data_IF_154720103068
#
_entry.id   IF_154720103068
#
_cell.length_a   1.000
_cell.length_b   1.000
_cell.length_c   1.000
_cell.angle_alpha   90.00
_cell.angle_beta   90.00
_cell.angle_gamma   90.00
#
_symmetry.space_group_name_H-M   'P 1'
#
loop_
_entity.id
_entity.type
_entity.pdbx_description
1 polymer ?
#
# COMPACT_ATOMS: atom_id res chain seq x y z
N UNK A 1 -15.21 3.11 -6.94
CA UNK A 1 -14.53 1.50 -7.03
C UNK A 1 -14.80 0.67 -5.88
N UNK A 2 -15.74 -0.14 -5.42
CA UNK A 2 -16.75 -1.19 -4.86
C UNK A 2 -15.15 -1.87 -3.55
N UNK A 3 -14.80 -1.38 -2.76
CA UNK A 3 -13.95 -2.06 -1.74
C UNK A 3 -14.47 -3.40 -1.34
N UNK A 4 -14.21 -4.35 -1.00
CA UNK A 4 -14.95 -5.68 -0.63
C UNK A 4 -14.93 -5.13 0.91
N UNK A 5 -15.76 -5.56 1.71
CA UNK A 5 -16.27 -5.51 2.91
C UNK A 5 -15.57 -6.14 4.01
N UNK A 6 -14.59 -7.66 3.74
CA UNK A 6 -13.72 -7.93 4.34
C UNK A 6 -12.55 -7.56 4.45
N UNK A 7 -12.41 -7.08 2.62
CA UNK A 7 -11.00 -6.22 2.54
C UNK A 7 -10.97 -4.63 3.62
N UNK A 8 -11.94 -4.25 3.44
CA UNK A 8 -12.58 -3.09 4.40
C UNK A 8 -11.95 -3.16 5.61
N UNK A 9 -12.59 -4.21 6.36
CA UNK A 9 -12.01 -4.83 7.84
C UNK A 9 -10.89 -4.60 7.97
N UNK A 10 -10.33 -5.67 7.02
CA UNK A 10 -8.68 -6.16 7.36
C UNK A 10 -7.95 -4.31 7.34
N UNK A 11 -8.30 -3.83 6.41
CA UNK A 11 -7.79 -2.51 6.41
C UNK A 11 -8.11 -1.44 7.56
N UNK A 12 -8.76 -1.65 8.44
CA UNK A 12 -9.11 -1.08 9.89
C UNK A 12 -8.44 -1.57 10.62
N UNK A 13 -8.65 -2.39 10.85
CA UNK A 13 -8.34 -4.00 11.93
C UNK A 13 -6.14 -3.30 12.06
N UNK A 14 -5.84 -3.49 10.64
CA UNK A 14 -3.88 -3.31 10.51
C UNK A 14 -4.05 -1.81 10.63
N UNK A 15 -4.89 -0.79 9.93
CA UNK A 15 -4.72 0.22 10.31
C UNK A 15 -5.11 0.65 12.22
N UNK A 16 -5.21 0.24 12.67
CA UNK A 16 -5.78 0.66 13.96
C UNK A 16 -4.24 -0.01 14.83
N UNK A 17 -3.81 -1.67 14.36
CA UNK A 17 -2.42 -2.25 14.50
C UNK A 17 -1.36 -1.50 14.71
N UNK A 18 -1.36 -0.89 13.56
CA UNK A 18 0.09 -0.32 13.12
C UNK A 18 0.30 0.93 13.13
N UNK A 19 -0.85 1.61 13.57
CA UNK A 19 -1.38 3.40 13.87
C UNK A 19 -1.28 4.09 12.62
N UNK A 20 -1.82 3.65 11.20
CA UNK A 20 -1.64 4.21 9.97
C UNK A 20 -2.76 4.24 9.50
N UNK A 21 -2.53 5.82 8.65
CA UNK A 21 -4.16 6.22 8.26
C UNK A 21 -4.77 4.82 7.62
N UNK A 22 -6.14 4.42 7.81
CA UNK A 22 -6.57 3.41 6.78
C UNK A 22 -7.25 4.12 5.25
N UNK A 23 -7.51 5.29 5.54
CA UNK A 23 -7.22 6.06 3.89
C UNK A 23 -6.10 6.10 2.96
N UNK A 24 -4.80 5.98 4.00
CA UNK A 24 -3.59 5.81 3.38
C UNK A 24 -3.49 4.35 2.74
N UNK A 25 -3.95 3.53 3.52
CA UNK A 25 -3.80 1.80 3.28
C UNK A 25 -4.78 1.92 2.16
N UNK A 26 -5.71 2.41 1.99
CA UNK A 26 -6.60 2.24 1.06
C UNK A 26 -6.30 2.85 -0.13
N UNK A 27 -5.59 4.28 -0.18
CA UNK A 27 -5.31 4.56 -1.57
C UNK A 27 -3.95 3.76 -2.34
N UNK A 28 -2.78 3.51 -1.28
CA UNK A 28 -1.94 2.54 -2.02
C UNK A 28 -2.24 1.89 -2.71
N UNK A 29 -3.26 0.29 -1.90
CA UNK A 29 -3.91 -0.81 -2.36
C UNK A 29 -4.50 -0.47 -4.00
N UNK A 30 -5.11 1.20 -3.63
CA UNK A 30 -5.74 1.36 -5.26
C UNK A 30 -5.29 1.50 -6.17
N UNK A 31 -3.92 1.80 -5.59
CA UNK A 31 -2.79 1.74 -6.87
C UNK A 31 -2.14 1.05 -7.15
N UNK A 32 -1.67 -0.01 -6.44
CA UNK A 32 -0.80 -1.24 -6.24
C UNK A 32 -1.70 -2.14 -7.28
N UNK A 33 -3.01 -2.82 -6.74
CA UNK A 33 -3.76 -3.86 -7.18
C UNK A 33 -4.88 -3.44 -7.66
N UNK A 34 -6.06 -2.84 -7.42
CA UNK A 34 -7.21 -1.98 -7.46
C UNK A 34 -7.83 -3.08 -6.08
N UNK A 35 -7.85 -3.57 -5.46
CA UNK A 35 -8.19 -4.01 -4.41
C UNK A 35 -8.29 -5.67 -4.85
N UNK A 36 -7.22 -6.40 -6.13
CA UNK A 36 -7.11 -7.44 -6.49
C UNK A 36 -6.27 -8.34 -5.70
N UNK A 37 -6.20 -9.25 -4.60
CA UNK A 37 -5.46 -10.16 -4.09
C UNK A 37 -5.04 -11.32 -4.85
N UNK A 38 -5.63 -11.20 -5.84
CA UNK A 38 -4.32 -12.41 -6.62
C UNK A 38 -3.77 -11.55 -7.83
N UNK A 39 -3.46 -10.04 -7.90
CA UNK A 39 -2.75 -9.22 -8.88
C UNK A 39 -1.73 -9.74 -8.69
N UNK A 40 -0.29 -10.19 -9.68
CA UNK A 40 0.96 -10.21 -10.40
C UNK A 40 1.19 -8.91 -10.97
N UNK A 41 2.11 -8.55 -10.61
CA UNK A 41 3.06 -7.89 -11.65
C UNK A 41 3.86 -8.14 -12.62
N UNK A 42 3.82 -7.36 -13.56
CA UNK A 42 5.15 -8.34 -14.77
C UNK A 42 6.46 -8.19 -13.77
N UNK A 43 6.99 -7.11 -12.86
CA UNK A 43 7.93 -7.28 -11.94
C UNK A 43 8.00 -8.27 -11.12
N UNK A 44 7.28 -9.02 -11.10
CA UNK A 44 6.79 -10.16 -9.73
C UNK A 44 6.20 -10.11 -9.02
N UNK A 45 5.83 -8.60 -8.44
CA UNK A 45 5.01 -8.25 -7.53
C UNK A 45 3.73 -8.64 -6.68
N UNK A 46 3.30 -8.74 -5.97
CA UNK A 46 2.33 -9.92 -5.13
C UNK A 46 1.40 -9.19 -4.41
N UNK A 47 0.04 -9.65 -5.31
CA UNK A 47 -1.00 -9.54 -4.45
C UNK A 47 -1.32 -8.19 -3.99
N UNK A 48 -2.15 -8.47 -3.12
CA UNK A 48 -3.53 -6.67 -2.90
C UNK A 48 -2.50 -5.59 -2.56
N UNK A 49 -1.32 -5.15 -1.99
CA UNK A 49 -0.10 -4.19 -2.03
C UNK A 49 1.13 -4.33 -2.34
N UNK A 50 0.71 -5.51 -3.60
CA UNK A 50 2.00 -5.47 -4.37
C UNK A 50 3.46 -5.72 -3.74
N UNK A 51 3.57 -6.29 -2.97
CA UNK A 51 5.02 -6.46 -2.00
C UNK A 51 5.60 -7.50 -2.95
N UNK A 52 7.20 -6.67 -3.22
CA UNK A 52 8.46 -7.61 -4.27
C UNK A 52 8.92 -8.27 -3.03
N UNK A 53 9.13 -9.78 -3.33
CA UNK A 53 9.73 -10.30 -2.56
C UNK A 53 11.23 -10.57 -2.81
N UNK A 54 11.88 -10.04 -3.87
CA UNK A 54 13.05 -10.08 -3.94
C UNK A 54 13.53 -8.44 -3.33
N UNK A 55 13.23 -7.78 -2.54
CA UNK A 55 13.26 -6.45 -1.95
C UNK A 55 12.87 -7.13 -0.26
N UNK A 56 12.28 -8.04 -0.56
CA UNK A 56 11.39 -8.24 1.00
C UNK A 56 11.47 -9.82 1.28
N UNK A 57 12.74 -10.77 1.28
CA UNK A 57 13.16 -11.70 1.38
C UNK A 57 12.04 -12.82 2.55
N UNK A 58 11.54 -11.77 3.87
CA UNK A 58 11.45 -12.02 4.84
C UNK A 58 9.38 -12.69 4.63
N UNK A 59 8.65 -12.18 3.44
CA UNK A 59 7.67 -12.07 2.25
C UNK A 59 7.38 -13.83 2.32
N UNK A 60 6.50 -14.42 2.80
CA UNK A 60 5.98 -15.58 2.63
C UNK A 60 5.47 -15.80 1.01
N UNK A 61 5.76 -16.06 0.00
CA UNK A 61 5.29 -15.81 -1.64
C UNK A 61 4.59 -17.71 -1.60
N UNK A 62 4.15 -18.43 -0.47
CA UNK A 62 3.10 -19.37 -0.66
C UNK A 62 1.57 -18.87 -0.14
N UNK A 63 1.57 -17.27 0.49
CA UNK A 63 0.61 -16.99 1.52
C UNK A 63 0.32 -15.55 0.91
N UNK A 64 0.53 -15.14 -0.53
CA UNK A 64 0.56 -14.09 -1.18
C UNK A 64 -0.95 -13.57 -1.39
N UNK A 65 -1.43 -14.42 -1.92
CA UNK A 65 -2.63 -14.47 -2.52
C UNK A 65 -4.12 -14.36 -0.81
N UNK A 66 -3.32 -14.77 0.60
CA UNK A 66 -4.24 -14.42 1.33
C UNK A 66 -4.47 -12.29 1.78
N UNK A 67 -5.36 -12.21 1.71
CA UNK A 67 -5.37 -10.49 1.74
C UNK A 67 -5.25 -9.86 3.42
N UNK A 68 -5.35 -10.88 4.10
CA UNK A 68 -5.40 -10.43 5.68
C UNK A 68 -3.44 -10.90 6.00
N UNK A 69 -2.86 -11.68 5.41
CA UNK A 69 -1.05 -11.77 5.16
C UNK A 69 -0.68 -10.62 4.72
N UNK A 70 -1.02 -10.50 3.41
CA UNK A 70 -0.49 -9.36 2.59
C UNK A 70 -0.82 -8.03 3.11
N UNK A 71 -1.74 -7.64 3.50
CA UNK A 71 -1.82 -6.38 4.30
C UNK A 71 -1.18 -6.27 5.51
N UNK A 72 -1.42 -7.12 6.01
CA UNK A 72 -0.34 -6.78 7.17
C UNK A 72 0.99 -6.69 6.72
N UNK A 73 1.81 -7.11 6.46
CA UNK A 73 3.44 -7.19 5.64
C UNK A 73 2.80 -5.52 4.91
N UNK A 74 2.25 -5.15 4.22
CA UNK A 74 2.30 -4.16 3.50
C UNK A 74 2.11 -2.64 4.37
N UNK A 75 1.36 -3.01 5.89
CA UNK A 75 1.06 -1.88 6.48
C UNK A 75 2.35 -1.87 7.27
N UNK A 76 2.40 -2.88 7.70
CA UNK A 76 3.85 -3.24 8.65
C UNK A 76 5.28 -2.09 7.94
N UNK A 77 5.74 -2.43 6.67
CA UNK A 77 5.97 -1.67 6.17
C UNK A 77 5.98 -0.36 5.54
N UNK A 78 4.44 0.02 5.51
CA UNK A 78 4.36 1.28 5.49
C UNK A 78 4.48 1.86 6.34
N UNK A 79 4.55 1.58 7.73
CA UNK A 79 4.61 1.92 9.11
C UNK A 79 6.23 2.25 9.52
N UNK A 80 7.15 1.83 8.35
CA UNK A 80 8.90 1.64 8.92
C UNK A 80 8.59 2.83 7.80
N UNK A 81 8.12 2.97 6.59
CA UNK A 81 8.42 4.17 5.90
C UNK A 81 7.85 5.62 6.24
N UNK A 82 7.12 5.44 7.38
CA UNK A 82 6.44 6.71 7.92
C UNK A 82 7.32 7.20 9.18
N UNK A 83 7.90 6.28 9.71
CA UNK A 83 9.08 6.77 11.03
C UNK A 83 10.59 7.07 10.55
N UNK A 84 10.74 5.83 9.22
CA UNK A 84 11.93 6.87 8.86
C UNK A 84 11.59 8.32 8.19
N UNK A 85 10.32 8.37 7.06
CA UNK A 85 10.28 9.53 5.90
C UNK A 85 8.80 10.50 6.25
N UNK A 86 8.70 10.39 7.21
CA UNK A 86 7.22 10.83 7.41
C UNK A 86 7.58 12.77 7.90
N UNK A 87 8.98 12.89 8.29
CA UNK A 87 8.95 14.69 8.55
C UNK A 87 9.17 15.31 7.31
N UNK A 88 9.05 14.34 6.02
CA UNK A 88 9.50 14.96 4.90
C UNK A 88 8.41 15.13 4.02
N UNK A 89 7.00 14.87 4.48
CA UNK A 89 5.79 14.88 4.02
C UNK A 89 5.36 13.18 3.45
N UNK A 90 4.02 13.68 3.04
CA UNK A 90 3.39 11.99 2.77
C UNK A 90 3.51 11.53 1.31
N UNK A 91 4.36 12.53 0.85
CA UNK A 91 5.00 12.29 -0.78
C UNK A 91 6.29 11.36 -0.93
N UNK A 92 7.10 11.74 0.21
CA UNK A 92 8.58 11.05 0.11
C UNK A 92 7.69 9.44 0.99
N UNK A 93 6.85 9.48 2.04
CA UNK A 93 6.18 7.86 2.24
C UNK A 93 6.13 7.14 0.63
N UNK A 94 4.92 7.70 0.26
CA UNK A 94 4.63 7.51 -0.72
C UNK A 94 5.49 6.91 -2.09
N UNK A 95 6.56 8.08 -2.77
CA UNK A 95 7.36 7.48 -3.11
C UNK A 95 8.26 6.52 -2.74
N UNK A 96 8.94 6.17 -1.36
CA UNK A 96 9.40 5.19 -1.14
C UNK A 96 8.90 3.89 -0.87
N UNK A 97 7.55 4.02 -0.35
CA UNK A 97 6.37 2.29 -0.82
C UNK A 97 6.83 2.22 -2.11
N UNK A 98 6.76 2.66 -2.98
CA UNK A 98 7.20 2.01 -4.34
C UNK A 98 8.81 2.13 -4.78
N UNK A 99 9.56 2.76 -4.21
CA UNK A 99 10.70 2.98 -4.61
C UNK A 99 11.72 1.83 -3.89
N UNK A 100 11.45 2.12 -2.74
CA UNK A 100 12.14 1.42 -1.15
C UNK A 100 12.97 3.09 -0.77
N UNK A 101 13.15 4.32 -1.45
CA UNK A 101 13.27 5.07 -1.13
C UNK A 101 12.97 6.51 -1.67
N UNK A 102 12.80 7.62 -1.05
CA UNK A 102 11.98 8.35 -1.73
C UNK A 102 12.46 9.40 -3.06
N UNK A 103 12.38 9.27 -3.49
CA UNK A 103 12.61 9.68 -5.10
C UNK A 103 11.45 10.38 -6.05
N UNK A 104 11.92 11.81 -6.31
CA UNK A 104 11.02 12.05 -7.89
C UNK A 104 10.80 11.18 -9.08
N UNK A 105 11.31 10.20 -9.33
CA UNK A 105 11.24 9.41 -10.48
C UNK A 105 10.47 9.04 -10.73
N UNK A 106 9.46 8.72 -9.60
CA UNK A 106 8.00 8.44 -9.64
C UNK A 106 6.67 9.14 -9.35
N UNK A 107 7.32 10.45 -9.32
CA UNK A 107 6.47 11.31 -8.65
C UNK A 107 4.80 11.28 -9.52
N UNK A 108 4.66 11.76 -10.50
CA UNK A 108 3.97 11.39 -11.32
C UNK A 108 2.72 10.37 -11.87
N UNK A 109 3.83 9.16 -12.13
CA UNK A 109 3.28 8.33 -11.93
C UNK A 109 2.83 7.43 -10.98
N UNK A 110 3.54 7.50 -9.31
CA UNK A 110 3.14 6.97 -8.46
C UNK A 110 2.31 7.70 -7.32
N UNK A 111 3.30 8.86 -7.09
CA UNK A 111 2.71 9.57 -5.75
C UNK A 111 1.34 10.46 -6.31
N UNK A 112 1.02 11.10 -7.42
CA UNK A 112 0.25 11.69 -8.25
C UNK A 112 -1.31 10.97 -7.68
N UNK A 113 -1.16 9.33 -8.52
CA UNK A 113 -2.16 9.04 -8.64
C UNK A 113 -3.01 8.68 -6.86
N UNK A 114 -1.92 8.09 -5.91
CA UNK A 114 -2.01 7.72 -4.71
C UNK A 114 -2.63 9.27 -4.05
N UNK A 115 -2.32 10.02 -3.91
CA UNK A 115 -2.99 11.72 -3.49
C UNK A 115 -4.27 11.92 -3.99
N UNK A 116 -4.48 11.56 -5.53
CA UNK A 116 -5.67 11.28 -6.07
C UNK A 116 -6.93 10.75 -5.65
N UNK A 117 -6.28 9.17 -5.34
CA UNK A 117 -7.08 7.91 -4.47
C UNK A 117 -7.62 8.55 -2.91
N UNK A 118 -6.42 9.25 -2.17
CA UNK A 118 -6.60 9.86 -1.11
C UNK A 118 -7.69 10.56 -0.95
N UNK A 119 -8.12 11.93 -1.82
CA UNK A 119 -8.79 12.50 -2.35
C UNK A 119 -10.68 11.46 -2.71
N UNK A 120 -10.29 11.07 -3.33
CA UNK A 120 -11.84 10.29 -3.63
C UNK A 120 -11.93 9.28 -2.42
N UNK A 121 -11.54 9.27 -1.70
CA UNK A 121 -11.77 7.98 -0.29
C UNK A 121 -12.20 9.39 0.77
N UNK A 122 -12.34 10.89 0.53
CA UNK A 122 -12.39 11.74 1.67
C UNK A 122 -13.83 12.35 1.44
N UNK A 123 -13.74 12.37 -0.30
CA UNK A 123 -15.07 13.36 -0.80
C UNK A 123 -16.31 12.38 -1.35
N UNK A 124 -17.62 12.37 -0.97
CA UNK A 124 -18.52 12.11 -1.58
C UNK A 124 -18.74 12.11 -2.49
N UNK A 125 -18.63 11.29 -3.73
CA UNK A 125 -18.70 11.67 -5.16
C UNK A 125 -19.49 10.17 -5.68
#
# INVERSE_FOLDING_TARGET
MKIPEYINRIIHDKASKYGVSPLLIKAIIAKESGFDPNAISPTGDLGIMQINPKAHPDFDVNKWYDPEYNIDYGVRFLKELINRYGKHGIEAIISAYNAGHPTYKNYWSYVVPVLKNLLRFILPF
#
